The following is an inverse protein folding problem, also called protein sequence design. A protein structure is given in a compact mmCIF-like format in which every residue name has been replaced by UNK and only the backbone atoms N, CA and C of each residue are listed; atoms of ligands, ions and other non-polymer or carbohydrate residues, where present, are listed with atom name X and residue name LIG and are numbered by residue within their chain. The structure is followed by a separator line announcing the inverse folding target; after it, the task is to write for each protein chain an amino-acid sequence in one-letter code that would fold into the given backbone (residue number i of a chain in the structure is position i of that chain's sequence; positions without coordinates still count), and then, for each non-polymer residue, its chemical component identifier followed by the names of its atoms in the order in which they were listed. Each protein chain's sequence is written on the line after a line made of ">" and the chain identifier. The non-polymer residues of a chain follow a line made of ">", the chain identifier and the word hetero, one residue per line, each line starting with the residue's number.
data_IF_882266116335
#
_entry.id   IF_882266116335
#
_cell.length_a   1.000
_cell.length_b   1.000
_cell.length_c   1.000
_cell.angle_alpha   90.00
_cell.angle_beta   90.00
_cell.angle_gamma   90.00
#
_symmetry.space_group_name_H-M   'P 1'
#
loop_
_entity.id
_entity.type
_entity.pdbx_description
1 polymer ?
#
# COMPACT_ATOMS: atom_id res chain seq x y z
N UNK A 1 9.72 -25.22 -7.95
CA UNK A 1 10.23 -24.40 -7.41
C UNK A 1 9.93 -23.26 -6.45
N UNK A 2 8.61 -22.90 -6.81
CA UNK A 2 7.95 -21.77 -6.05
C UNK A 2 7.07 -22.17 -4.92
N UNK A 3 6.83 -23.26 -4.64
CA UNK A 3 6.48 -23.53 -3.12
C UNK A 3 7.84 -23.85 -2.25
N UNK A 4 8.83 -23.83 -2.63
CA UNK A 4 10.01 -23.86 -1.78
C UNK A 4 9.91 -22.41 -1.67
N UNK A 5 10.25 -21.47 -1.90
CA UNK A 5 10.13 -19.59 -1.65
C UNK A 5 9.21 -19.07 -1.16
N UNK A 6 8.05 -19.24 -1.25
CA UNK A 6 7.12 -18.93 -0.69
C UNK A 6 7.03 -19.54 1.04
N UNK A 7 7.67 -21.08 1.46
CA UNK A 7 7.60 -21.63 2.37
C UNK A 7 9.19 -20.86 3.05
N UNK A 8 10.15 -20.25 3.16
CA UNK A 8 11.41 -19.64 3.20
C UNK A 8 10.65 -17.84 3.76
N UNK A 9 9.75 -17.43 3.00
CA UNK A 9 9.59 -16.13 3.67
C UNK A 9 8.33 -15.83 4.31
N UNK A 10 7.40 -16.96 4.73
CA UNK A 10 6.79 -17.07 5.62
C UNK A 10 7.51 -17.68 6.62
N UNK A 11 8.92 -18.41 6.75
CA UNK A 11 9.88 -18.68 7.65
C UNK A 11 10.56 -17.34 8.22
N UNK A 12 10.74 -16.49 7.40
CA UNK A 12 11.46 -15.31 8.05
C UNK A 12 10.83 -14.27 8.15
N UNK A 13 9.39 -14.14 8.03
CA UNK A 13 8.40 -13.05 8.73
C UNK A 13 8.17 -13.83 10.09
N UNK A 14 7.66 -15.08 10.42
CA UNK A 14 7.16 -15.44 11.56
C UNK A 14 8.47 -15.45 12.18
N UNK A 15 9.75 -15.94 11.81
CA UNK A 15 10.92 -15.93 12.63
C UNK A 15 10.92 -13.90 13.11
N UNK A 16 10.84 -13.30 12.43
CA UNK A 16 11.14 -11.64 12.75
C UNK A 16 10.17 -11.11 13.39
N UNK A 17 8.79 -11.35 13.21
CA UNK A 17 7.90 -11.24 14.15
C UNK A 17 8.05 -12.25 15.52
N UNK A 18 8.86 -13.25 15.35
CA UNK A 18 9.14 -14.51 16.96
C UNK A 18 10.15 -13.21 17.31
N UNK A 19 11.17 -12.91 16.60
CA UNK A 19 12.42 -12.26 17.13
C UNK A 19 11.37 -11.04 17.93
N UNK A 20 10.88 -9.58 17.04
CA UNK A 20 10.13 -8.94 17.95
C UNK A 20 9.67 -9.28 18.96
N UNK A 21 8.33 -10.04 18.90
CA UNK A 21 7.66 -10.92 20.00
C UNK A 21 8.65 -10.85 21.37
N UNK A 22 9.68 -11.93 21.21
CA UNK A 22 10.76 -12.30 22.37
C UNK A 22 11.17 -10.67 22.82
N UNK A 23 11.53 -9.91 22.15
CA UNK A 23 12.31 -8.33 22.45
C UNK A 23 11.11 -8.02 23.19
N UNK A 24 9.71 -7.84 22.54
CA UNK A 24 8.71 -7.12 23.69
C UNK A 24 8.46 -7.74 25.03
N UNK A 25 8.52 -8.82 24.73
CA UNK A 25 8.47 -9.73 26.33
C UNK A 25 9.50 -9.81 27.12
N UNK A 26 11.23 -9.34 26.60
CA UNK A 26 11.44 -9.79 26.93
C UNK A 26 11.99 -7.75 27.65
N UNK A 27 11.51 -6.87 27.01
CA UNK A 27 11.67 -5.46 27.37
C UNK A 27 10.20 -5.56 28.74
N UNK A 28 9.09 -6.17 28.49
CA UNK A 28 8.06 -6.23 29.38
C UNK A 28 8.90 -7.05 30.95
N UNK A 29 9.20 -8.02 30.97
CA UNK A 29 9.86 -8.75 31.82
C UNK A 29 10.58 -8.01 32.48
N UNK A 30 12.14 -6.98 31.58
CA UNK A 30 13.02 -5.97 32.41
C UNK A 30 11.87 -4.87 33.14
N UNK A 31 10.65 -4.68 32.41
CA UNK A 31 9.78 -3.25 33.34
C UNK A 31 8.96 -3.96 34.40
N UNK A 32 8.84 -4.93 34.34
CA UNK A 32 7.86 -5.97 35.39
C UNK A 32 9.03 -5.89 36.68
N UNK A 33 10.08 -6.48 36.79
CA UNK A 33 10.87 -6.69 37.30
C UNK A 33 11.71 -5.85 38.28
N UNK A 34 11.68 -4.28 37.51
CA UNK A 34 12.18 -3.47 38.15
C UNK A 34 10.90 -2.01 38.62
N UNK A 35 9.69 -2.85 38.62
CA UNK A 35 9.04 -1.69 39.10
C UNK A 35 8.29 -2.68 40.57
N UNK A 36 8.72 -3.69 41.24
CA UNK A 36 8.87 -3.91 42.33
C UNK A 36 9.80 -3.83 43.46
N UNK A 37 10.58 -2.82 42.81
CA UNK A 37 11.71 -1.88 43.87
C UNK A 37 11.29 -0.88 44.48
N UNK A 38 11.33 -1.05 46.25
CA UNK A 38 10.45 0.44 46.81
C UNK A 38 10.81 1.39 46.68
N UNK A 39 12.08 1.75 46.05
CA UNK A 39 13.59 2.89 46.29
C UNK A 39 13.38 3.47 44.90
N UNK A 40 12.66 3.11 43.91
CA UNK A 40 12.71 3.81 43.04
C UNK A 40 11.14 5.00 42.81
N UNK A 41 10.68 5.15 43.92
CA UNK A 41 9.25 5.77 43.98
C UNK A 41 9.46 7.25 43.85
N UNK A 42 10.76 7.95 43.93
CA UNK A 42 11.39 9.64 43.46
C UNK A 42 11.30 9.97 42.44
N UNK A 43 11.71 8.68 41.33
CA UNK A 43 11.71 8.81 40.12
C UNK A 43 10.33 8.77 39.12
N UNK A 44 9.37 8.85 39.58
CA UNK A 44 8.02 8.16 39.52
C UNK A 44 7.19 8.63 38.07
N UNK A 45 8.11 9.68 37.40
CA UNK A 45 7.49 10.12 35.66
C UNK A 45 8.22 9.37 34.82
N UNK A 46 9.97 9.85 34.66
CA UNK A 46 10.72 9.90 33.67
C UNK A 46 10.63 8.01 32.32
N UNK A 47 10.36 6.95 33.46
CA UNK A 47 10.40 5.92 33.11
C UNK A 47 9.02 5.85 32.29
N UNK A 48 7.39 6.24 33.15
CA UNK A 48 6.66 5.99 32.53
C UNK A 48 6.75 6.93 30.96
N UNK A 49 7.13 8.38 31.16
CA UNK A 49 7.39 8.96 30.08
C UNK A 49 8.23 8.45 28.76
N UNK A 50 9.32 7.72 28.81
CA UNK A 50 10.17 7.59 28.11
C UNK A 50 9.24 5.80 27.23
N UNK A 51 8.17 5.33 27.97
CA UNK A 51 8.13 3.90 27.53
C UNK A 51 7.18 4.65 26.74
N UNK A 52 5.77 5.81 27.63
CA UNK A 52 4.92 5.93 26.44
C UNK A 52 5.26 7.04 25.04
N UNK A 53 6.21 7.97 25.49
CA UNK A 53 7.22 8.63 24.43
C UNK A 53 7.67 7.76 23.39
N UNK A 54 8.39 5.99 23.52
CA UNK A 54 9.15 5.24 23.05
C UNK A 54 7.86 4.51 21.66
N UNK A 55 6.55 4.36 22.94
CA UNK A 55 5.40 3.47 22.28
C UNK A 55 5.04 4.51 21.15
N UNK A 56 4.53 5.87 21.81
CA UNK A 56 3.95 6.58 20.83
C UNK A 56 4.66 7.73 19.52
N UNK A 57 6.35 6.94 19.78
CA UNK A 57 6.94 7.16 18.00
C UNK A 57 7.48 6.26 17.73
N UNK A 58 7.24 4.75 17.96
CA UNK A 58 7.65 3.83 17.53
C UNK A 58 6.83 2.62 17.17
N UNK A 59 5.48 2.62 18.17
CA UNK A 59 4.61 1.32 18.04
C UNK A 59 3.38 2.34 17.63
N UNK A 60 2.45 3.28 17.98
CA UNK A 60 1.59 3.94 17.42
C UNK A 60 1.67 4.41 15.67
N UNK A 61 2.27 4.37 15.02
CA UNK A 61 2.80 4.81 13.94
C UNK A 61 2.51 3.61 13.12
N UNK A 62 3.06 2.17 13.41
CA UNK A 62 3.22 0.72 13.23
C UNK A 62 1.56 0.03 13.46
N UNK A 63 0.70 0.85 14.57
CA UNK A 63 -0.33 0.17 14.54
C UNK A 63 -1.33 0.83 13.61
N UNK A 64 -1.82 -0.47 12.57
CA UNK A 64 -2.84 -0.62 11.83
C UNK A 64 -2.99 0.66 10.71
N UNK A 65 -1.95 1.93 10.90
CA UNK A 65 -2.66 2.78 9.86
C UNK A 65 -2.49 2.44 8.43
N UNK A 66 -0.97 1.46 7.99
CA UNK A 66 -1.03 0.87 6.78
C UNK A 66 -1.75 -0.85 6.52
N UNK A 67 -2.46 -0.94 7.22
CA UNK A 67 -3.53 -2.00 7.16
C UNK A 67 -3.68 -2.42 5.96
N UNK A 68 -3.97 -3.25 4.52
CA UNK A 68 -4.23 -3.39 3.68
C UNK A 68 -3.32 -2.42 2.81
N UNK A 69 -2.92 -1.92 3.14
CA UNK A 69 -1.65 -0.18 2.21
C UNK A 69 -0.91 -1.49 1.26
N UNK A 70 -1.01 -1.31 -0.07
CA UNK A 70 -0.28 -2.44 -0.96
C UNK A 70 1.54 -2.01 -0.54
N UNK A 71 2.11 -2.96 -0.17
CA UNK A 71 3.69 -2.73 -0.09
C UNK A 71 4.46 -1.51 -0.67
N UNK A 72 5.08 -0.55 -1.08
CA UNK A 72 5.61 0.25 -1.62
C UNK A 72 6.74 0.20 -1.63
N UNK A 73 7.67 -0.30 -1.16
CA UNK A 73 8.83 -1.27 -0.44
C UNK A 73 9.02 -2.42 -1.68
N UNK A 74 8.02 -3.02 -2.14
CA UNK A 74 7.91 -4.42 -2.75
C UNK A 74 7.18 -4.74 -3.93
N UNK A 75 6.29 -3.41 -4.22
CA UNK A 75 5.85 -3.53 -5.89
C UNK A 75 6.51 -2.29 -6.20
N UNK A 76 6.64 -2.66 -7.61
CA UNK A 76 7.48 -1.25 -8.30
C UNK A 76 6.02 -0.14 -8.39
N UNK A 77 7.04 0.70 -8.23
CA UNK A 77 6.11 2.08 -8.44
C UNK A 77 6.14 3.02 -9.79
N UNK A 78 5.23 2.70 -10.86
CA UNK A 78 5.51 3.50 -12.01
C UNK A 78 5.45 5.18 -11.85
N UNK A 79 6.30 6.26 -12.78
CA UNK A 79 6.07 7.09 -12.89
C UNK A 79 4.65 7.31 -13.98
N UNK A 80 4.71 8.67 -14.13
CA UNK A 80 3.61 8.96 -15.50
C UNK A 80 4.33 8.76 -16.51
N UNK A 81 3.11 8.38 -17.45
CA UNK A 81 3.76 7.92 -18.50
C UNK A 81 3.57 6.36 -19.40
N UNK A 82 4.36 6.27 -20.25
CA UNK A 82 3.54 4.63 -21.35
C UNK A 82 4.40 3.90 -21.16
N UNK A 83 4.07 2.92 -20.70
CA UNK A 83 5.04 1.68 -20.25
C UNK A 83 4.88 0.67 -21.11
N UNK A 84 5.59 -0.52 -21.65
CA UNK A 84 5.80 -1.36 -22.13
C UNK A 84 6.52 -2.63 -21.26
N UNK A 85 5.45 -3.59 -20.68
CA UNK A 85 5.78 -4.40 -19.86
C UNK A 85 5.55 -5.84 -20.09
N UNK A 86 6.45 -7.04 -19.81
CA UNK A 86 6.19 -8.74 -19.70
C UNK A 86 5.40 -8.30 -18.45
N UNK A 87 3.91 -9.51 -18.39
CA UNK A 87 3.69 -9.80 -17.02
C UNK A 87 3.24 -11.10 -17.49
N UNK A 88 2.95 -11.61 -16.31
CA UNK A 88 2.49 -13.28 -15.76
C UNK A 88 1.33 -12.91 -15.01
N UNK A 89 0.33 -13.62 -14.82
CA UNK A 89 -0.56 -14.05 -14.00
C UNK A 89 0.18 -13.55 -12.00
N UNK A 90 -0.83 -12.58 -11.47
CA UNK A 90 -0.29 -12.05 -10.14
C UNK A 90 1.08 -10.89 -10.10
N UNK A 91 1.32 -10.50 -11.45
CA UNK A 91 2.30 -9.45 -11.31
C UNK A 91 1.43 -7.82 -11.19
N UNK A 92 1.90 -7.51 -10.26
CA UNK A 92 1.52 -6.33 -9.93
C UNK A 92 2.72 -5.26 -10.02
N UNK A 93 2.14 -3.86 -10.78
CA UNK A 93 2.49 -2.29 -10.07
C UNK A 93 1.70 -1.55 -9.69
N UNK A 94 2.26 -0.44 -8.87
CA UNK A 94 1.70 0.36 -8.52
C UNK A 94 1.96 1.86 -8.79
N UNK A 95 0.61 2.26 -9.08
CA UNK A 95 0.77 3.94 -9.46
C UNK A 95 0.27 4.76 -8.09
N UNK A 96 1.33 5.83 -7.99
CA UNK A 96 1.04 6.47 -6.81
C UNK A 96 0.82 7.91 -7.07
N UNK A 97 -0.52 8.45 -7.08
CA UNK A 97 -0.69 10.06 -7.66
C UNK A 97 0.37 11.28 -6.49
N UNK A 98 0.27 10.82 -5.08
CA UNK A 98 0.84 11.52 -4.29
C UNK A 98 2.39 12.22 -4.81
N UNK A 99 3.11 11.64 -5.04
CA UNK A 99 4.41 11.88 -5.31
C UNK A 99 4.47 12.66 -6.90
N UNK A 100 3.41 13.10 -7.70
CA UNK A 100 3.72 12.81 -9.24
C UNK A 100 2.03 14.05 -9.28
N UNK A 101 1.58 14.35 -8.55
CA UNK A 101 0.81 15.23 -8.59
C UNK A 101 0.81 16.89 -8.78
N UNK A 102 1.03 17.78 -9.28
CA UNK A 102 1.47 18.83 -8.98
C UNK A 102 -0.43 19.57 -8.29
N UNK A 103 -0.27 20.19 -7.37
CA UNK A 103 -1.47 20.70 -6.84
C UNK A 103 -1.92 21.78 -8.14
N UNK A 104 -3.19 21.46 -8.60
CA UNK A 104 -3.88 22.33 -9.38
C UNK A 104 -5.16 22.43 -8.58
N UNK A 105 -5.28 21.45 -7.28
CA UNK A 105 -6.55 20.88 -6.53
C UNK A 105 -6.23 20.98 -5.35
N UNK A 106 -7.80 21.70 -4.73
CA UNK A 106 -7.85 21.48 -3.05
C UNK A 106 -7.29 20.23 -2.62
N UNK A 107 -6.77 20.16 -1.22
CA UNK A 107 -6.51 18.77 -0.26
C UNK A 107 -8.01 17.94 -0.20
N UNK A 108 -7.51 16.78 -0.58
CA UNK A 108 -8.47 15.50 -0.62
C UNK A 108 -9.73 15.40 -1.16
N UNK A 109 -9.55 16.73 -2.30
CA UNK A 109 -10.48 16.60 -3.37
C UNK A 109 -10.48 15.09 -4.06
N UNK A 110 -11.84 14.28 -4.21
CA UNK A 110 -11.85 13.17 -4.77
C UNK A 110 -11.61 13.63 -6.93
N UNK A 111 -10.69 13.25 -7.14
CA UNK A 111 -10.51 13.60 -8.94
C UNK A 111 -10.93 12.18 -10.05
N UNK A 112 -11.23 12.01 -10.84
CA UNK A 112 -10.93 10.89 -11.60
C UNK A 112 -9.95 10.68 -12.54
N UNK A 113 -9.43 9.64 -12.80
CA UNK A 113 -7.89 9.62 -13.17
C UNK A 113 -8.06 8.08 -14.69
N UNK A 114 -8.34 8.78 -15.93
CA UNK A 114 -8.19 7.81 -16.49
C UNK A 114 -6.59 7.22 -17.27
N UNK A 115 -6.33 5.83 -17.23
CA UNK A 115 -5.26 4.86 -17.76
C UNK A 115 -5.83 4.34 -18.85
N UNK A 116 -5.01 4.10 -20.14
CA UNK A 116 -5.05 3.60 -21.24
C UNK A 116 -4.41 2.00 -21.18
N UNK A 117 -5.16 1.35 -21.18
CA UNK A 117 -4.12 -0.27 -20.93
C UNK A 117 -4.36 -0.68 -22.25
N UNK A 118 -3.44 -1.33 -22.97
CA UNK A 118 -3.27 -2.72 -24.05
C UNK A 118 -2.93 -3.71 -23.76
N UNK A 119 -4.14 -4.68 -23.25
CA UNK A 119 -3.66 -6.02 -22.82
C UNK A 119 -2.52 -7.10 -24.33
N UNK A 120 -2.58 -7.70 -23.49
CA UNK A 120 -1.85 -8.84 -24.56
C UNK A 120 -3.06 -9.90 -25.12
N UNK A 121 -3.43 -10.29 -26.56
CA UNK A 121 -4.30 -11.28 -26.44
C UNK A 121 -4.25 -12.45 -25.48
N UNK A 122 -5.45 -12.65 -25.08
CA UNK A 122 -5.65 -13.97 -23.99
C UNK A 122 -4.92 -13.52 -22.78
N UNK A 123 -4.52 -12.47 -22.44
CA UNK A 123 -4.66 -11.70 -21.14
C UNK A 123 -5.69 -10.66 -20.53
N UNK A 124 -5.87 -10.65 -18.92
CA UNK A 124 -6.54 -9.79 -18.44
C UNK A 124 -5.96 -9.35 -17.16
N UNK A 125 -6.19 -7.80 -17.47
CA UNK A 125 -5.33 -7.03 -16.10
C UNK A 125 -6.13 -5.98 -15.76
N UNK A 126 -6.49 -6.37 -14.41
CA UNK A 126 -7.29 -5.07 -13.77
C UNK A 126 -6.60 -3.95 -12.93
N UNK A 127 -7.52 -3.10 -12.91
CA UNK A 127 -6.78 -2.31 -11.88
C UNK A 127 -7.99 -1.53 -10.89
N UNK A 128 -7.52 -1.56 -9.96
CA UNK A 128 -7.89 -1.37 -8.50
C UNK A 128 -7.36 -0.45 -7.54
N UNK A 129 -8.27 0.12 -6.58
CA UNK A 129 -7.29 1.11 -5.54
C UNK A 129 -8.12 0.18 -4.11
N UNK A 130 -6.92 0.47 -3.09
CA UNK A 130 -7.43 -0.02 -1.84
C UNK A 130 -7.58 1.06 -0.85
N UNK A 131 -8.90 0.75 -0.08
CA UNK A 131 -8.79 1.85 0.81
C UNK A 131 -8.07 0.91 2.48
N UNK A 132 -6.70 1.40 2.85
CA UNK A 132 -6.01 1.39 3.63
C UNK A 132 -6.27 1.39 4.68
N UNK A 133 -6.31 0.84 5.89
CA UNK A 133 -6.25 0.86 7.29
C UNK A 133 -7.49 0.07 7.76
N UNK A 134 -8.69 0.10 6.88
CA UNK A 134 -10.01 -0.49 7.53
C UNK A 134 -10.20 -1.19 6.52
N UNK A 135 -10.06 -1.63 5.40
CA UNK A 135 -10.86 -2.97 4.66
C UNK A 135 -9.79 -3.68 3.89
N UNK A 136 -9.74 -4.86 3.19
CA UNK A 136 -9.13 -5.48 2.53
C UNK A 136 -9.43 -5.65 0.73
N UNK A 137 -11.04 -4.81 1.33
CA UNK A 137 -11.52 -4.12 -0.63
C UNK A 137 -10.88 -3.46 -0.98
N UNK A 138 -10.85 -3.92 -2.41
CA UNK A 138 -10.22 -2.99 -3.29
C UNK A 138 -11.44 -2.77 -4.41
N UNK A 139 -11.60 -1.79 -4.95
CA UNK A 139 -12.30 -0.81 -5.70
C UNK A 139 -11.78 -0.90 -6.98
N UNK A 140 -13.06 -1.18 -8.05
CA UNK A 140 -12.35 -1.98 -9.40
C UNK A 140 -12.53 0.07 -10.05
N UNK A 141 -11.34 -0.29 -10.83
CA UNK A 141 -11.54 0.95 -12.00
C UNK A 141 -13.23 0.70 -12.85
N UNK A 142 -13.84 1.86 -13.46
CA UNK A 142 -15.00 2.06 -14.45
C UNK A 142 -14.34 1.68 -15.64
N UNK A 143 -15.18 1.41 -16.32
CA UNK A 143 -15.18 0.98 -17.94
C UNK A 143 -13.68 -0.06 -18.20
N UNK A 144 -13.54 -0.86 -17.34
CA UNK A 144 -12.79 -1.90 -17.67
C UNK A 144 -13.61 -3.29 -17.98
N UNK A 145 -13.54 -3.80 -19.15
CA UNK A 145 -14.64 -4.74 -20.12
C UNK A 145 -14.55 -5.81 -19.54
N UNK A 146 -13.14 -6.11 -18.59
CA UNK A 146 -13.37 -7.59 -17.75
C UNK A 146 -13.00 -8.56 -19.22
N UNK A 147 -12.87 -8.44 -20.06
CA UNK A 147 -12.80 -9.70 -20.99
C UNK A 147 -10.95 -9.30 -21.41
N UNK A 148 -10.26 -10.49 -22.12
CA UNK A 148 -8.95 -10.18 -22.38
C UNK A 148 -7.93 -9.50 -23.42
N UNK A 149 -7.26 -9.11 -23.52
CA UNK A 149 -6.23 -8.94 -24.97
C UNK A 149 -7.48 -7.37 -25.11
N UNK A 150 -8.20 -6.88 -24.77
CA UNK A 150 -8.51 -5.20 -25.17
C UNK A 150 -8.19 -4.61 -24.82
N UNK A 151 -8.23 -3.57 -25.73
CA UNK A 151 -7.66 -1.79 -25.56
C UNK A 151 -8.47 -1.37 -24.89
N UNK A 152 -8.18 -0.42 -23.74
CA UNK A 152 -9.15 0.01 -22.60
C UNK A 152 -8.71 1.51 -22.22
N UNK A 153 -9.59 1.94 -22.24
CA UNK A 153 -9.61 3.63 -21.24
C UNK A 153 -10.28 3.25 -19.77
N UNK A 154 -9.84 2.86 -18.97
CA UNK A 154 -10.50 3.03 -17.21
C UNK A 154 -10.56 3.81 -16.65
N UNK A 155 -10.85 3.94 -15.82
CA UNK A 155 -11.14 5.67 -15.12
C UNK A 155 -11.11 4.83 -13.78
N UNK A 156 -10.90 6.20 -12.65
CA UNK A 156 -10.87 5.61 -11.23
C UNK A 156 -10.76 6.72 -10.49
N UNK A 157 -11.51 7.05 -9.27
CA UNK A 157 -11.30 8.31 -8.68
C UNK A 157 -10.48 8.02 -7.53
N UNK A 158 -9.48 9.07 -7.86
CA UNK A 158 -8.17 9.52 -6.44
C UNK A 158 -8.20 10.35 -6.12
N UNK A 159 -8.43 10.33 -4.75
CA UNK A 159 -7.65 11.79 -3.76
C UNK A 159 -6.64 12.47 -4.05
N UNK A 160 -6.54 13.75 -3.82
CA UNK A 160 -5.74 14.53 -4.10
C UNK A 160 -4.75 14.83 -2.62
N UNK A 161 -3.61 14.94 -2.67
CA UNK A 161 -2.71 15.31 -1.58
C UNK A 161 -2.89 17.00 -0.87
N UNK A 162 -2.95 16.96 0.14
CA UNK A 162 -2.19 16.66 1.32
C UNK A 162 -2.70 15.20 2.32
N UNK A 163 -1.98 14.39 2.50
CA UNK A 163 -2.29 12.67 3.33
C UNK A 163 -3.26 12.84 4.36
N UNK A 164 -4.41 12.18 4.55
CA UNK A 164 -5.20 11.87 5.65
C UNK A 164 -4.64 10.96 6.68
N UNK A 165 -4.23 10.78 7.98
CA UNK A 165 -3.81 10.08 8.39
C UNK A 165 -4.04 8.60 8.15
N UNK A 166 -5.05 8.42 7.22
CA UNK A 166 -5.26 7.12 6.10
C UNK A 166 -4.88 7.22 4.69
N UNK A 167 -4.36 6.41 4.20
CA UNK A 167 -3.41 6.29 2.80
C UNK A 167 -4.31 5.99 1.65
N UNK A 168 -5.92 5.82 1.98
CA UNK A 168 -6.85 5.26 1.00
C UNK A 168 -7.02 6.15 0.03
N UNK A 169 -7.07 5.78 -1.35
CA UNK A 169 -7.40 6.23 -2.54
C UNK A 169 -6.27 7.00 -3.33
N UNK A 170 -5.24 7.03 -2.95
CA UNK A 170 -4.05 7.16 -3.43
C UNK A 170 -2.99 6.31 -4.20
N UNK A 171 -3.62 4.90 -4.33
CA UNK A 171 -2.80 4.18 -5.37
C UNK A 171 -3.81 3.33 -6.13
N UNK A 172 -3.20 2.86 -7.07
CA UNK A 172 -3.38 2.29 -7.69
C UNK A 172 -2.86 0.89 -7.68
N UNK A 173 -3.31 -0.32 -7.74
CA UNK A 173 -2.82 -1.57 -8.27
C UNK A 173 -3.25 -1.97 -9.74
N UNK A 174 -2.10 -2.17 -10.60
CA UNK A 174 -2.29 -2.55 -12.26
C UNK A 174 -1.94 -4.41 -11.33
N UNK A 175 -2.93 -4.66 -12.03
CA UNK A 175 -2.53 -6.87 -11.93
C UNK A 175 -2.97 -7.41 -12.51
N UNK A 176 -2.03 -8.04 -13.28
CA UNK A 176 -2.60 -9.50 -13.72
C UNK A 176 -3.09 -10.01 -13.74
N UNK A 177 -4.48 -10.33 -13.91
CA UNK A 177 -5.66 -11.73 -12.65
C UNK A 177 -5.50 -12.81 -14.09
N UNK A 178 -5.21 -12.88 -15.45
CA UNK A 178 -5.17 -14.17 -15.82
C UNK A 178 -4.25 -13.93 -17.06
N UNK A 179 -3.77 -14.95 -17.54
CA UNK A 179 -2.62 -14.81 -18.98
C UNK A 179 -1.17 -14.36 -18.36
N UNK A 180 -0.55 -14.25 -19.48
CA UNK A 180 0.33 -13.98 -19.51
C UNK A 180 1.01 -12.72 -21.35
N UNK A 181 1.69 -11.96 -20.78
CA UNK A 181 1.83 -11.24 -22.18
C UNK A 181 3.00 -9.72 -22.55
N UNK A 182 2.87 -9.18 -23.05
CA UNK A 182 3.80 -7.83 -22.91
C UNK A 182 2.02 -6.95 -23.12
N UNK A 183 1.81 -6.09 -22.11
CA UNK A 183 1.23 -5.45 -22.18
C UNK A 183 2.03 -4.05 -22.77
N UNK A 184 0.66 -2.74 -22.41
CA UNK A 184 1.28 -1.48 -22.94
C UNK A 184 0.31 -1.03 -22.38
N UNK A 185 0.61 0.07 -20.99
CA UNK A 185 -0.40 0.89 -20.28
C UNK A 185 0.35 2.25 -19.99
N UNK A 186 -0.65 3.61 -19.79
CA UNK A 186 -0.24 4.61 -19.96
C UNK A 186 -1.05 5.49 -19.04
N UNK A 187 0.44 5.43 -17.86
CA UNK A 187 0.00 6.45 -16.58
C UNK A 187 -0.67 8.07 -16.76
N UNK A 188 -1.79 8.38 -16.31
CA UNK A 188 -1.95 9.75 -16.33
C UNK A 188 -0.87 10.64 -15.56
N UNK A 189 -0.82 11.70 -16.32
CA UNK A 189 -0.05 12.77 -15.37
C UNK A 189 -0.75 14.15 -14.61
N UNK A 190 -2.47 14.09 -14.71
CA UNK A 190 -2.78 15.05 -14.29
C UNK A 190 -4.08 14.28 -14.09
N UNK A 191 -4.91 14.73 -12.78
CA UNK A 191 -6.76 14.26 -13.19
C UNK A 191 -7.33 14.54 -13.98
N UNK A 192 -8.48 14.44 -14.62
CA UNK A 192 -9.40 14.52 -16.05
C UNK A 192 -10.10 15.61 -15.77
N UNK A 193 -10.18 16.57 -16.81
CA UNK A 193 -11.18 17.62 -16.41
C UNK A 193 -12.56 17.56 -16.03
N UNK A 194 -13.13 18.41 -15.59
CA UNK A 194 -14.28 18.36 -14.97
C UNK A 194 -15.35 17.58 -16.01
N UNK A 195 -16.28 16.80 -15.93
CA UNK A 195 -16.82 16.48 -17.26
C UNK A 195 -16.28 15.58 -18.09
N UNK A 196 -15.33 15.02 -17.68
CA UNK A 196 -14.83 13.74 -18.92
C UNK A 196 -15.13 12.18 -19.27
N UNK A 197 -15.90 12.15 -18.22
CA UNK A 197 -17.04 10.94 -18.07
C UNK A 197 -18.08 11.07 -17.74
#
# INVERSE_FOLDING_TARGET
>A
MIRALSKHILKDEYFRRGLMLKQILLLSAIAYLNCNDPQTRSTGDYRNEFIREYAFFFILPNLDLNQFCPPTDQIPILEPGTYTRFMEEGDTYLFDNRARFQQSAPAGEERLFTFVIQENPGQEVKLTTPKCGTSPIEFKADDDSGLPGQLENVFISLQTPPLPPQRSDFFIKLTTIFGKGTITFTTPTSPDPKNAH
#
